data_IF_923389610827
#
_entry.id   IF_923389610827
#
_cell.length_a   1.000
_cell.length_b   1.000
_cell.length_c   1.000
_cell.angle_alpha   90.00
_cell.angle_beta   90.00
_cell.angle_gamma   90.00
#
_symmetry.space_group_name_H-M   'P 1'
#
loop_
_entity.id
_entity.type
_entity.pdbx_description
1 polymer ?
#
# COMPACT_ATOMS: atom_id res chain seq x y z
N UNK A 1 -30.93 9.34 49.74
CA UNK A 1 -31.98 9.58 48.89
C UNK A 1 -31.85 10.65 47.10
N UNK A 2 -31.39 10.05 46.89
CA UNK A 2 -31.67 8.88 45.23
C UNK A 2 -32.80 10.18 44.66
N UNK A 3 -32.07 10.44 43.71
CA UNK A 3 -32.77 10.92 42.06
C UNK A 3 -31.98 10.47 40.60
N UNK A 4 -32.24 9.54 40.12
CA UNK A 4 -31.56 9.17 38.98
C UNK A 4 -32.17 9.68 37.83
N UNK A 5 -30.94 10.38 36.89
CA UNK A 5 -31.92 9.97 35.27
C UNK A 5 -30.52 9.03 34.72
N UNK A 6 -30.98 8.23 34.59
CA UNK A 6 -30.70 7.35 33.45
C UNK A 6 -31.16 7.84 32.45
N UNK A 7 -30.58 7.59 30.60
CA UNK A 7 -30.84 7.46 29.40
C UNK A 7 -30.02 7.22 28.79
N UNK A 8 -29.20 6.20 28.81
CA UNK A 8 -29.43 4.99 27.19
C UNK A 8 -28.72 5.51 26.49
N UNK A 9 -28.01 4.23 26.22
CA UNK A 9 -26.55 3.75 25.07
C UNK A 9 -27.14 3.64 23.52
N UNK A 10 -26.62 4.74 22.91
CA UNK A 10 -27.05 4.56 21.19
C UNK A 10 -26.40 3.35 20.64
N UNK A 11 -27.40 2.14 20.68
CA UNK A 11 -27.02 0.92 20.04
C UNK A 11 -27.05 1.62 17.96
N UNK A 12 -25.98 1.00 17.49
CA UNK A 12 -25.58 1.09 15.93
C UNK A 12 -26.53 0.05 15.53
N UNK A 13 -27.81 0.03 14.53
CA UNK A 13 -28.09 -0.72 13.92
C UNK A 13 -27.71 -2.11 12.96
N UNK A 14 -28.06 -2.61 12.94
CA UNK A 14 -27.32 -3.99 11.90
C UNK A 14 -27.24 -3.32 10.54
N UNK A 15 -26.70 -3.07 9.78
CA UNK A 15 -26.68 -3.17 8.28
C UNK A 15 -27.21 -4.63 7.72
N UNK A 16 -28.24 -4.97 7.26
CA UNK A 16 -28.52 -6.19 6.43
C UNK A 16 -28.03 -6.40 5.28
N UNK A 17 -26.94 -7.07 4.35
CA UNK A 17 -26.95 -7.38 2.91
C UNK A 17 -28.23 -8.03 2.12
N UNK A 18 -28.64 -7.58 1.16
CA UNK A 18 -29.78 -7.93 0.48
C UNK A 18 -28.87 -8.58 -0.78
N UNK A 19 -29.15 -9.52 -1.13
CA UNK A 19 -29.21 -10.51 -2.78
C UNK A 19 -27.95 -11.70 -2.71
N UNK A 20 -27.76 -12.61 -2.71
CA UNK A 20 -27.86 -13.44 -3.50
C UNK A 20 -28.90 -14.30 -4.03
N UNK A 21 -28.78 -14.94 -5.44
CA UNK A 21 -29.34 -15.08 -6.28
C UNK A 21 -29.29 -15.49 -7.61
N UNK A 22 -28.66 -16.91 -7.95
CA UNK A 22 -28.95 -17.47 -9.04
C UNK A 22 -28.18 -17.22 -10.60
N UNK A 23 -27.96 -18.81 -10.79
CA UNK A 23 -27.26 -19.10 -11.99
C UNK A 23 -28.40 -18.82 -13.36
N UNK A 24 -28.18 -18.51 -13.88
CA UNK A 24 -29.20 -18.99 -15.48
C UNK A 24 -28.05 -19.53 -16.72
N UNK A 25 -28.12 -20.83 -16.62
CA UNK A 25 -28.24 -21.77 -17.97
C UNK A 25 -29.18 -20.64 -19.03
N UNK A 26 -28.73 -20.21 -20.74
CA UNK A 26 -29.12 -20.78 -21.13
C UNK A 26 -28.60 -21.14 -22.55
N UNK A 27 -28.95 -22.34 -22.99
CA UNK A 27 -28.39 -23.08 -23.76
C UNK A 27 -29.42 -22.67 -25.44
N UNK A 28 -28.38 -22.03 -26.06
CA UNK A 28 -29.33 -22.09 -27.69
C UNK A 28 -28.62 -23.24 -28.61
N UNK A 29 -29.52 -24.38 -29.12
CA UNK A 29 -29.01 -24.95 -30.17
C UNK A 29 -28.97 -24.60 -31.69
N UNK A 30 -28.44 -24.41 -32.05
CA UNK A 30 -28.39 -24.82 -33.55
C UNK A 30 -27.26 -25.80 -34.38
N UNK A 31 -28.46 -26.49 -35.36
CA UNK A 31 -28.03 -27.35 -35.77
C UNK A 31 -26.83 -27.94 -36.72
N UNK A 32 -26.28 -28.58 -37.01
CA UNK A 32 -24.62 -29.18 -37.42
C UNK A 32 -24.45 -28.67 -39.49
N UNK A 33 -23.24 -28.87 -39.54
CA UNK A 33 -23.39 -29.57 -41.27
C UNK A 33 -21.70 -29.65 -40.83
N UNK A 34 -21.75 -31.20 -41.27
CA UNK A 34 -20.46 -31.43 -41.95
C UNK A 34 -19.52 -31.18 -43.09
N UNK A 35 -18.28 -30.86 -42.76
CA UNK A 35 -17.29 -30.74 -43.43
C UNK A 35 -16.23 -30.43 -43.40
N UNK A 36 -14.75 -31.28 -43.58
CA UNK A 36 -13.46 -30.83 -43.16
C UNK A 36 -12.19 -30.51 -44.77
N UNK A 37 -12.35 -29.00 -44.26
CA UNK A 37 -11.24 -28.28 -45.28
C UNK A 37 -10.15 -28.49 -44.57
N UNK A 38 -9.45 -29.73 -45.21
CA UNK A 38 -7.62 -29.58 -44.75
C UNK A 38 -7.19 -28.46 -45.73
N UNK A 39 -6.89 -27.72 -44.99
CA UNK A 39 -5.93 -26.64 -45.22
C UNK A 39 -4.90 -26.95 -44.85
N UNK A 40 -3.40 -27.22 -45.50
CA UNK A 40 -2.24 -27.92 -44.81
C UNK A 40 -0.99 -26.91 -44.71
N UNK A 41 -1.17 -26.95 -43.30
CA UNK A 41 -0.34 -26.09 -42.98
C UNK A 41 1.04 -26.92 -42.52
N UNK A 42 1.98 -26.84 -43.28
CA UNK A 42 3.36 -27.72 -43.24
C UNK A 42 3.59 -27.63 -41.97
N UNK A 43 3.71 -28.65 -41.39
CA UNK A 43 4.96 -29.09 -39.67
C UNK A 43 6.31 -28.80 -40.32
N UNK A 44 6.68 -27.80 -40.00
CA UNK A 44 7.86 -27.55 -40.04
C UNK A 44 8.40 -27.73 -38.65
N UNK A 45 8.69 -29.16 -38.01
CA UNK A 45 8.89 -29.44 -36.73
C UNK A 45 10.26 -28.53 -36.59
N UNK A 46 10.30 -26.95 -36.03
CA UNK A 46 11.32 -26.57 -35.54
C UNK A 46 11.31 -27.01 -34.08
N UNK A 47 11.82 -27.62 -33.19
CA UNK A 47 11.73 -27.68 -31.83
C UNK A 47 11.90 -26.60 -31.35
N UNK A 48 11.43 -25.61 -30.14
CA UNK A 48 11.72 -24.64 -29.55
C UNK A 48 13.08 -25.08 -28.70
N UNK A 49 14.13 -23.88 -29.46
CA UNK A 49 15.58 -24.34 -28.64
C UNK A 49 14.52 -24.23 -27.12
N UNK A 50 15.17 -25.18 -26.90
CA UNK A 50 14.84 -25.29 -25.16
C UNK A 50 15.93 -24.34 -24.42
N UNK A 51 15.18 -23.04 -23.91
CA UNK A 51 16.20 -21.82 -23.63
C UNK A 51 16.70 -22.36 -22.09
N UNK A 52 17.32 -23.38 -22.04
CA UNK A 52 18.30 -23.71 -20.96
C UNK A 52 18.50 -22.55 -19.87
N UNK A 53 17.66 -22.59 -18.34
CA UNK A 53 17.45 -21.79 -17.73
C UNK A 53 18.78 -21.79 -16.89
N UNK A 54 20.08 -21.79 -17.63
CA UNK A 54 21.68 -21.45 -17.38
C UNK A 54 22.52 -21.34 -18.06
N UNK A 55 22.19 -19.97 -18.32
CA UNK A 55 23.29 -18.98 -18.59
C UNK A 55 23.65 -17.93 -17.54
N UNK A 56 24.26 -18.74 -16.51
CA UNK A 56 24.97 -18.33 -15.11
C UNK A 56 25.93 -17.42 -15.62
N UNK A 57 25.94 -15.76 -16.00
CA UNK A 57 27.16 -15.13 -16.08
C UNK A 57 27.07 -14.16 -15.32
N UNK A 58 27.65 -14.25 -14.74
CA UNK A 58 27.88 -12.81 -13.36
C UNK A 58 28.32 -11.53 -14.03
N UNK A 59 28.68 -11.64 -15.35
CA UNK A 59 28.87 -9.99 -15.89
C UNK A 59 27.70 -9.47 -16.62
N UNK A 60 26.61 -10.31 -17.09
CA UNK A 60 25.23 -9.70 -17.38
C UNK A 60 24.22 -9.52 -16.16
N UNK A 61 24.85 -9.80 -15.40
CA UNK A 61 23.45 -9.73 -13.86
C UNK A 61 23.51 -7.73 -14.15
N UNK A 62 24.81 -7.10 -13.73
CA UNK A 62 24.54 -5.82 -13.85
C UNK A 62 23.98 -4.63 -14.99
N UNK A 63 23.91 -5.65 -16.28
CA UNK A 63 23.30 -5.05 -17.15
C UNK A 63 21.88 -5.57 -17.32
N UNK A 64 21.38 -6.74 -17.18
CA UNK A 64 20.29 -7.15 -16.43
C UNK A 64 19.73 -6.62 -16.04
N UNK A 65 20.04 -6.30 -14.48
CA UNK A 65 19.49 -5.33 -13.49
C UNK A 65 19.21 -3.76 -14.00
N UNK A 66 19.74 -2.79 -14.63
CA UNK A 66 19.92 -2.05 -15.20
C UNK A 66 18.98 -2.05 -16.44
N UNK A 67 18.93 -2.72 -17.06
CA UNK A 67 17.72 -2.74 -18.05
C UNK A 67 16.20 -2.95 -17.57
N UNK A 68 16.12 -3.74 -16.56
CA UNK A 68 14.86 -4.25 -15.66
C UNK A 68 14.76 -3.47 -14.87
N UNK A 69 15.33 -2.85 -13.88
CA UNK A 69 15.57 -1.68 -12.53
C UNK A 69 14.09 -0.20 -13.08
N UNK A 70 14.80 -0.18 -14.56
CA UNK A 70 14.55 0.98 -15.23
C UNK A 70 13.22 0.79 -15.19
N UNK A 71 12.43 -0.38 -15.54
CA UNK A 71 11.30 -0.48 -15.86
C UNK A 71 10.63 -1.24 -14.84
N UNK A 72 11.01 -1.29 -13.66
CA UNK A 72 10.49 -1.81 -12.63
C UNK A 72 10.28 -0.58 -11.72
N UNK A 73 10.99 0.70 -11.74
CA UNK A 73 10.36 1.59 -10.81
C UNK A 73 9.59 2.93 -11.57
N UNK A 74 9.71 2.16 -12.96
CA UNK A 74 8.53 2.99 -13.77
C UNK A 74 6.93 2.32 -13.36
N UNK A 75 6.59 0.76 -13.37
CA UNK A 75 5.82 0.19 -13.52
C UNK A 75 5.58 0.39 -11.57
N UNK A 76 6.07 0.51 -10.63
CA UNK A 76 6.14 0.91 -9.36
C UNK A 76 5.34 2.20 -9.27
N UNK A 77 5.67 3.25 -10.05
CA UNK A 77 4.74 4.59 -10.39
C UNK A 77 3.46 4.42 -10.97
N UNK A 78 2.98 3.74 -11.99
CA UNK A 78 1.70 2.75 -12.43
C UNK A 78 0.91 2.41 -11.75
N UNK A 79 1.87 1.65 -10.54
CA UNK A 79 0.95 0.83 -9.64
C UNK A 79 0.71 1.87 -8.61
N UNK A 80 1.20 3.10 -7.92
CA UNK A 80 0.80 3.70 -7.01
C UNK A 80 -0.39 4.31 -8.11
N UNK A 81 -0.32 5.13 -8.64
CA UNK A 81 -1.05 5.87 -9.90
C UNK A 81 -2.59 5.09 -9.86
N UNK A 82 -2.24 3.46 -10.06
CA UNK A 82 -4.00 2.86 -10.04
C UNK A 82 -3.87 2.89 -8.74
N UNK A 83 -3.52 2.73 -7.43
CA UNK A 83 -3.76 2.59 -6.35
C UNK A 83 -4.32 3.65 -5.81
N UNK A 84 -4.45 5.04 -5.83
CA UNK A 84 -5.06 6.21 -6.32
C UNK A 84 -5.81 6.33 -6.75
N UNK A 85 -6.24 6.02 -7.50
CA UNK A 85 -8.01 5.46 -8.64
C UNK A 85 -8.58 5.08 -8.10
N UNK A 86 -8.36 3.72 -7.34
CA UNK A 86 -9.31 2.84 -7.11
C UNK A 86 -9.78 3.41 -5.59
N UNK A 87 -8.62 3.75 -5.01
CA UNK A 87 -9.26 4.10 -3.55
C UNK A 87 -10.02 5.81 -3.70
N UNK A 88 -10.04 6.60 -5.16
CA UNK A 88 -10.73 7.44 -5.22
C UNK A 88 -12.48 6.83 -5.89
N UNK A 89 -12.79 5.87 -6.17
CA UNK A 89 -13.54 5.04 -6.77
C UNK A 89 -14.23 3.99 -4.84
N UNK A 90 -13.93 4.18 -4.37
CA UNK A 90 -14.41 3.44 -2.74
C UNK A 90 -13.32 1.93 -2.96
N UNK A 91 -12.58 1.66 -3.89
CA UNK A 91 -12.17 0.29 -3.50
C UNK A 91 -10.89 0.07 -3.08
N UNK A 92 -11.01 0.53 -1.56
CA UNK A 92 -10.26 0.87 -1.00
C UNK A 92 -8.93 -0.71 -0.51
N UNK A 93 -9.71 -1.56 -0.71
CA UNK A 93 -9.12 -3.03 -0.97
C UNK A 93 -8.18 -3.24 -2.05
N UNK A 94 -8.16 -2.75 -3.39
CA UNK A 94 -7.85 -2.69 -4.45
C UNK A 94 -6.73 -2.05 -4.37
N UNK A 95 -6.66 -0.02 -3.86
CA UNK A 95 -6.17 0.69 -3.82
C UNK A 95 -4.70 -0.39 -3.06
N UNK A 96 -4.86 -0.27 -1.42
CA UNK A 96 -3.79 -0.95 -0.58
C UNK A 96 -3.11 -2.24 -1.81
N UNK A 97 -3.32 -3.18 -2.11
CA UNK A 97 -3.11 -3.67 -3.13
C UNK A 97 -1.91 -3.28 -4.44
N UNK A 98 -2.26 -2.59 -4.80
CA UNK A 98 -1.56 -1.93 -6.00
C UNK A 98 -0.36 -1.03 -4.88
N UNK A 99 -0.61 -0.11 -3.90
CA UNK A 99 -0.32 -0.09 -3.26
C UNK A 99 1.39 -0.99 -2.54
N UNK A 100 0.91 -2.16 -2.03
CA UNK A 100 1.69 -3.14 -2.02
C UNK A 100 2.10 -3.34 -3.01
N UNK A 101 2.42 -3.55 -4.53
CA UNK A 101 2.58 -4.01 -5.68
C UNK A 101 3.51 -2.65 -5.46
N UNK A 102 3.46 -1.65 -5.63
CA UNK A 102 4.19 -0.69 -6.03
C UNK A 102 5.92 -0.77 -5.05
N UNK A 103 5.12 -1.63 -3.56
CA UNK A 103 6.64 -1.53 -2.85
C UNK A 103 7.71 -2.92 -3.16
N UNK A 104 7.07 -3.83 -3.58
CA UNK A 104 7.41 -5.16 -3.94
C UNK A 104 8.33 -4.60 -5.58
N UNK A 105 7.64 -3.61 -6.34
CA UNK A 105 8.27 -3.32 -7.75
C UNK A 105 9.53 -2.16 -7.62
N UNK A 106 9.34 -1.47 -6.08
CA UNK A 106 10.76 -0.21 -5.90
C UNK A 106 10.27 -0.07 -4.35
N UNK A 107 11.10 -0.84 -3.46
CA UNK A 107 11.19 -1.06 -1.92
C UNK A 107 11.08 0.71 -1.57
N UNK A 108 11.83 1.17 -1.92
CA UNK A 108 12.26 3.23 -1.74
C UNK A 108 10.95 3.74 -2.01
N UNK A 109 9.93 3.47 -2.61
CA UNK A 109 8.30 4.23 -2.24
C UNK A 109 7.77 3.93 -1.18
N UNK A 110 8.38 2.89 -0.54
CA UNK A 110 7.57 2.80 0.74
C UNK A 110 8.05 3.76 1.78
N UNK A 111 8.61 4.35 1.96
CA UNK A 111 8.99 5.61 3.00
C UNK A 111 8.14 6.94 2.35
N UNK A 112 7.54 7.28 1.41
CA UNK A 112 7.12 8.28 0.71
C UNK A 112 5.48 7.60 0.37
N UNK A 113 5.26 6.93 0.82
CA UNK A 113 3.84 6.68 0.31
C UNK A 113 2.09 6.74 1.45
N UNK A 114 2.37 8.04 1.91
CA UNK A 114 1.30 7.87 2.92
C UNK A 114 -0.25 7.49 2.32
N UNK A 115 -0.50 7.58 1.15
CA UNK A 115 -1.78 7.34 0.50
C UNK A 115 -1.94 5.39 1.01
N UNK A 116 -1.11 4.78 1.08
CA UNK A 116 -0.83 3.80 1.16
C UNK A 116 -2.01 3.51 3.22
N UNK A 117 -0.67 4.72 3.93
CA UNK A 117 -1.54 4.42 5.22
C UNK A 117 -2.77 5.26 5.06
N UNK A 118 -3.42 6.04 4.28
CA UNK A 118 -5.07 6.07 4.27
C UNK A 118 -5.48 4.41 4.15
N UNK A 119 -4.98 3.94 2.82
CA UNK A 119 -5.74 2.54 2.66
C UNK A 119 -6.44 1.71 3.51
N UNK A 120 -5.15 1.35 4.94
CA UNK A 120 -4.61 1.06 5.76
C UNK A 120 -5.69 1.29 6.89
N UNK A 121 -5.68 2.52 7.19
CA UNK A 121 -6.65 3.45 7.99
C UNK A 121 -8.05 2.92 7.75
N UNK A 122 -8.58 3.28 6.35
CA UNK A 122 -10.45 2.42 5.82
C UNK A 122 -10.43 1.62 5.75
N UNK A 123 -8.85 0.62 5.97
CA UNK A 123 -9.40 -1.61 6.13
C UNK A 123 -9.47 -1.27 7.79
N UNK A 124 -9.42 -0.40 9.05
CA UNK A 124 -8.87 -0.35 9.92
C UNK A 124 -7.44 -1.30 10.94
N UNK A 125 -6.89 -1.28 9.81
CA UNK A 125 -5.28 -1.69 9.40
C UNK A 125 -4.47 -0.52 10.40
N UNK A 126 -5.01 -0.18 11.37
CA UNK A 126 -4.67 0.75 11.94
C UNK A 126 -3.06 0.87 12.63
N UNK A 127 -2.33 0.01 13.27
CA UNK A 127 -1.16 -0.86 13.51
C UNK A 127 0.06 -0.38 12.46
N UNK A 128 -0.31 -0.63 11.23
CA UNK A 128 0.19 -0.69 9.82
C UNK A 128 -0.01 0.84 9.17
N UNK A 129 -0.92 1.17 9.67
CA UNK A 129 -1.06 2.62 9.19
C UNK A 129 -0.53 3.73 9.89
N UNK A 130 -0.42 3.67 11.20
CA UNK A 130 0.99 4.45 11.83
C UNK A 130 2.11 4.20 11.91
N UNK A 131 2.57 2.70 11.11
CA UNK A 131 3.93 2.80 11.14
C UNK A 131 4.05 3.60 9.80
N UNK A 132 3.41 3.62 8.44
CA UNK A 132 3.09 3.91 6.88
C UNK A 132 3.72 5.46 7.34
N UNK A 133 2.67 5.76 8.39
CA UNK A 133 3.05 7.48 8.55
C UNK A 133 4.24 8.01 9.55
N UNK A 134 4.46 6.92 9.89
CA UNK A 134 5.76 7.14 10.49
C UNK A 134 7.11 7.26 10.12
N UNK A 135 7.44 6.48 8.95
CA UNK A 135 8.03 6.27 7.58
C UNK A 135 8.26 7.70 6.55
N UNK A 136 7.25 8.02 6.76
CA UNK A 136 6.88 9.24 5.60
C UNK A 136 6.79 10.65 6.72
N UNK A 137 6.43 10.24 7.92
CA UNK A 137 7.33 11.51 8.49
C UNK A 137 8.86 11.87 8.89
N UNK A 138 9.18 10.46 9.02
CA UNK A 138 10.63 10.29 9.04
C UNK A 138 11.38 11.01 7.77
N UNK A 139 10.77 11.44 6.26
CA UNK A 139 11.45 11.68 5.36
C UNK A 139 10.70 13.37 4.93
N UNK A 140 9.49 13.41 5.62
CA UNK A 140 8.94 15.35 5.80
C UNK A 140 9.00 15.55 7.12
N UNK A 141 9.67 15.88 7.81
CA UNK A 141 9.43 16.32 9.12
C UNK A 141 8.64 16.68 9.54
N UNK A 142 8.43 18.10 8.65
CA UNK A 142 7.84 19.12 8.47
C UNK A 142 6.23 19.22 7.86
N UNK A 143 5.77 18.07 7.48
CA UNK A 143 4.21 17.91 7.38
C UNK A 143 3.52 17.32 8.94
N UNK A 144 2.54 18.12 8.81
CA UNK A 144 1.66 18.00 9.85
C UNK A 144 0.52 16.94 9.28
N UNK A 145 0.23 17.03 8.26
CA UNK A 145 -1.03 15.95 7.77
C UNK A 145 -0.30 14.30 8.25
N UNK A 146 0.61 14.09 8.11
CA UNK A 146 0.72 12.71 8.50
C UNK A 146 0.65 12.09 9.85
N UNK A 147 1.71 13.67 10.35
CA UNK A 147 1.65 13.20 11.79
C UNK A 147 0.18 13.39 12.66
N UNK A 148 -0.83 14.00 12.17
CA UNK A 148 -2.46 13.88 12.92
C UNK A 148 -2.48 12.52 12.26
N UNK A 149 -2.70 12.23 10.85
CA UNK A 149 -3.19 10.73 10.47
C UNK A 149 -2.47 9.94 11.30
N UNK A 150 -1.12 9.28 11.88
CA UNK A 150 -0.68 8.53 13.10
C UNK A 150 -1.05 8.91 14.13
N UNK A 151 -1.33 10.02 14.43
CA UNK A 151 -2.46 9.89 15.62
C UNK A 151 -3.62 9.51 15.63
N UNK A 152 -4.55 10.07 14.70
CA UNK A 152 -5.85 9.07 14.29
C UNK A 152 -5.63 7.60 14.41
N UNK A 153 -4.63 6.92 13.65
CA UNK A 153 -4.29 5.64 13.77
C UNK A 153 -4.50 4.70 15.21
N UNK A 154 -3.16 5.69 16.03
CA UNK A 154 -3.22 5.28 17.16
C UNK A 154 -4.04 5.47 18.62
N UNK A 155 -4.99 6.85 18.01
CA UNK A 155 -6.17 6.82 19.05
C UNK A 155 -7.35 5.65 18.79
N UNK A 156 -6.89 4.83 17.31
CA UNK A 156 -8.48 3.87 17.18
C UNK A 156 -7.75 2.65 18.30
N UNK A 157 -6.19 2.60 18.20
CA UNK A 157 -5.55 1.11 18.45
C UNK A 157 -5.44 1.44 20.49
N UNK A 158 -5.27 2.60 20.74
CA UNK A 158 -4.78 2.58 21.75
C UNK A 158 -5.90 3.48 23.26
N UNK A 159 -6.81 4.36 22.29
CA UNK A 159 -7.04 5.49 22.84
C UNK A 159 -6.60 7.21 22.53
N UNK A 160 -7.67 8.09 22.79
CA UNK A 160 -7.13 9.31 22.38
C UNK A 160 -6.18 9.68 23.50
N UNK A 161 -6.26 9.27 25.10
CA UNK A 161 -5.27 9.82 25.70
C UNK A 161 -3.67 9.53 25.73
N UNK A 162 -3.74 8.36 25.14
CA UNK A 162 -2.44 7.39 24.90
C UNK A 162 -1.74 8.32 23.71
N UNK A 163 -2.34 7.94 22.43
CA UNK A 163 -2.26 8.73 21.39
C UNK A 163 -1.75 10.38 21.41
N UNK A 164 -2.35 11.09 22.38
CA UNK A 164 -2.14 12.52 22.82
C UNK A 164 -0.80 12.23 23.42
N UNK A 165 -0.52 11.71 24.36
CA UNK A 165 1.34 11.37 24.99
C UNK A 165 2.03 11.19 23.95
N UNK A 166 1.88 10.48 23.00
CA UNK A 166 2.82 9.52 22.19
C UNK A 166 3.05 10.94 21.00
N UNK A 167 1.83 11.50 20.67
CA UNK A 167 1.85 12.96 19.61
C UNK A 167 2.76 14.34 20.06
N UNK A 168 2.54 14.10 21.72
CA UNK A 168 3.51 15.20 22.36
C UNK A 168 4.93 15.29 22.22
N UNK A 169 4.88 13.98 23.03
CA UNK A 169 6.44 13.51 23.03
C UNK A 169 7.13 13.54 21.65
N UNK A 170 6.89 13.23 20.16
CA UNK A 170 7.16 13.12 19.08
C UNK A 170 7.49 14.85 18.98
N UNK A 171 6.58 15.36 19.29
CA UNK A 171 6.40 16.38 18.63
C UNK A 171 7.67 17.79 19.40
N UNK A 172 7.89 17.26 21.08
CA UNK A 172 8.89 17.81 21.50
C UNK A 172 10.48 16.99 21.31
N UNK A 173 10.24 15.88 20.38
CA UNK A 173 11.72 15.13 20.26
C UNK A 173 12.14 16.05 18.59
N UNK A 174 11.21 16.55 18.03
CA UNK A 174 11.30 16.78 16.93
C UNK A 174 11.89 18.65 17.02
N UNK A 175 10.94 19.04 18.06
CA UNK A 175 11.41 20.55 18.62
C UNK A 175 12.80 20.51 19.13
N UNK A 176 13.46 19.46 19.91
CA UNK A 176 14.56 19.32 20.77
C UNK A 176 15.44 19.00 19.60
N UNK A 177 15.38 18.17 18.41
CA UNK A 177 16.02 17.85 17.75
C UNK A 177 16.70 19.18 16.48
N UNK A 178 15.52 19.95 16.36
CA UNK A 178 16.14 20.97 15.62
C UNK A 178 16.84 22.18 16.48
N UNK A 179 16.45 22.33 17.58
CA UNK A 179 17.45 23.19 18.26
C UNK A 179 18.78 22.88 18.57
N UNK A 180 18.55 21.37 18.45
CA UNK A 180 20.16 20.58 19.02
C UNK A 180 21.00 20.46 17.10
N UNK A 181 19.91 20.47 16.60
CA UNK A 181 20.68 20.41 14.87
C UNK A 181 21.02 21.99 14.47
N UNK A 182 20.12 22.74 14.94
CA UNK A 182 20.44 24.43 14.89
C UNK A 182 22.00 24.55 15.47
N UNK A 183 22.15 24.31 15.98
CA UNK A 183 22.91 24.71 17.46
C UNK A 183 24.33 24.04 17.13
N UNK A 184 24.46 22.52 16.12
CA UNK A 184 25.34 21.40 16.17
C UNK A 184 26.30 21.35 14.82
N UNK A 185 27.41 21.28 14.80
CA UNK A 185 28.08 21.35 13.47
C UNK A 185 28.59 20.34 12.93
N UNK A 186 26.89 19.77 13.17
CA UNK A 186 27.16 18.01 12.18
C UNK A 186 26.67 18.07 10.90
N UNK A 187 27.66 17.03 9.90
CA UNK A 187 27.08 16.71 8.49
C UNK A 187 26.01 16.73 8.71
N UNK A 188 25.46 16.85 7.55
CA UNK A 188 23.88 16.49 6.63
C UNK A 188 23.55 14.88 6.78
N UNK A 189 24.32 13.95 6.75
CA UNK A 189 24.33 12.55 6.94
C UNK A 189 23.81 12.25 8.42
N UNK A 190 24.05 12.75 9.49
CA UNK A 190 23.22 12.16 10.75
C UNK A 190 21.89 12.29 10.84
N UNK A 191 21.18 13.25 10.16
CA UNK A 191 20.14 13.58 10.17
C UNK A 191 18.58 12.65 10.02
N UNK A 192 19.01 11.73 9.33
CA UNK A 192 17.86 10.57 9.12
C UNK A 192 17.75 9.26 10.45
N UNK A 193 19.23 9.41 10.90
CA UNK A 193 18.82 8.01 12.03
C UNK A 193 17.67 8.50 13.13
N UNK A 194 17.48 9.69 13.73
CA UNK A 194 16.56 10.09 14.88
C UNK A 194 15.27 9.84 14.37
N UNK A 195 14.72 10.21 13.70
CA UNK A 195 13.02 9.90 13.06
C UNK A 195 12.44 8.00 13.57
N UNK A 196 13.52 7.06 13.14
CA UNK A 196 13.05 5.99 12.95
C UNK A 196 13.25 5.43 14.87
N UNK A 197 13.26 6.09 15.24
CA UNK A 197 13.39 4.67 16.73
C UNK A 197 12.43 5.37 17.46
N UNK A 198 11.21 6.03 17.65
CA UNK A 198 9.92 5.83 18.33
C UNK A 198 8.81 5.54 17.69
#
# INVERSE_FOLDING_TARGET
MVSSLNLTSSSFPPFVSPFSIKALSNGLLFYGINTPLRTQYHQILAAPPALSKRLFVSSVSGIWDALTSGNSARDAVIAIRRGMLLFRQNDVLGSLMEFDKAIELDPRQKAYLWQRGLSLYYLDRFAEGAEQFRLDVAQNPNDTEESIWCFLCEAQLYGVDKARNHFLEASLYCLLSFLYLSFSPLPKCARKQFFCTC
#
